data_IF_856533221241
#
_entry.id   IF_856533221241
#
_cell.length_a   1.000
_cell.length_b   1.000
_cell.length_c   1.000
_cell.angle_alpha   90.00
_cell.angle_beta   90.00
_cell.angle_gamma   90.00
#
_symmetry.space_group_name_H-M   'P 1'
#
loop_
_entity.id
_entity.type
_entity.pdbx_description
1 polymer ?
#
# COMPACT_ATOMS: atom_id res chain seq x y z
N UNK A 1 27.12 -7.93 -4.71
CA UNK A 1 25.18 -7.41 -5.89
C UNK A 1 24.93 -6.10 -5.40
N UNK A 2 24.46 -5.34 -6.03
CA UNK A 2 23.87 -3.99 -6.09
C UNK A 2 22.81 -4.35 -4.44
N UNK A 3 22.71 -3.31 -3.92
CA UNK A 3 21.31 -3.40 -2.72
C UNK A 3 20.16 -3.49 -3.39
N UNK A 4 19.63 -4.61 -2.62
CA UNK A 4 18.46 -5.06 -2.87
C UNK A 4 16.93 -4.16 -2.30
N UNK A 5 17.23 -3.28 -1.27
CA UNK A 5 16.65 -2.14 -0.76
C UNK A 5 16.60 -0.62 -0.99
N UNK A 6 16.10 -0.42 -2.06
CA UNK A 6 16.49 1.22 -2.80
C UNK A 6 15.90 2.39 -1.46
N UNK A 7 15.96 3.18 -1.88
CA UNK A 7 15.38 4.38 -1.05
C UNK A 7 13.96 4.28 -0.53
N UNK A 8 12.82 3.70 -0.73
CA UNK A 8 11.45 3.35 -0.79
C UNK A 8 11.28 1.50 -0.62
N UNK A 9 12.15 0.72 -0.59
CA UNK A 9 11.51 -0.65 -0.23
C UNK A 9 12.50 -1.04 -1.64
N UNK A 10 11.83 -2.08 -2.10
CA UNK A 10 12.38 -3.35 -3.18
C UNK A 10 11.48 -3.33 -4.13
N UNK A 11 12.09 -2.25 -5.53
CA UNK A 11 11.55 -2.01 -6.57
C UNK A 11 11.75 -2.86 -8.17
N UNK A 12 11.11 -2.55 -8.82
CA UNK A 12 11.47 -3.64 -10.49
C UNK A 12 10.19 -3.72 -11.21
N UNK A 13 10.68 -4.13 -12.27
CA UNK A 13 9.66 -4.61 -13.07
C UNK A 13 9.15 -6.04 -13.09
N UNK A 14 7.77 -5.74 -12.59
CA UNK A 14 7.09 -6.99 -11.88
C UNK A 14 7.30 -8.31 -12.97
N UNK A 15 7.59 -9.41 -12.08
CA UNK A 15 8.44 -11.08 -13.13
C UNK A 15 9.23 -10.58 -13.73
N UNK A 16 10.06 -9.85 -13.84
CA UNK A 16 11.43 -9.69 -14.81
C UNK A 16 12.47 -9.22 -13.82
N UNK A 17 12.44 -8.38 -13.02
CA UNK A 17 13.36 -8.02 -11.93
C UNK A 17 12.81 -8.48 -10.72
N UNK A 18 12.03 -8.15 -10.20
CA UNK A 18 10.67 -8.27 -8.84
C UNK A 18 10.10 -9.50 -9.40
N UNK A 19 10.66 -10.78 -9.22
CA UNK A 19 9.98 -11.97 -9.03
C UNK A 19 8.90 -12.76 -8.04
N UNK A 20 8.17 -13.29 -8.43
CA UNK A 20 7.87 -14.28 -7.29
C UNK A 20 8.55 -14.93 -6.33
N UNK A 21 9.47 -15.55 -6.32
CA UNK A 21 10.64 -16.18 -5.88
C UNK A 21 11.15 -15.38 -4.93
N UNK A 22 11.33 -13.70 -5.28
CA UNK A 22 12.18 -12.98 -4.99
C UNK A 22 11.08 -12.41 -3.79
N UNK A 23 9.77 -12.20 -4.11
CA UNK A 23 8.78 -11.34 -2.95
C UNK A 23 8.61 -12.79 -2.02
N UNK A 24 8.43 -13.96 -2.24
CA UNK A 24 8.85 -15.31 -1.56
C UNK A 24 9.90 -14.96 -0.10
N UNK A 25 10.89 -14.78 -0.68
CA UNK A 25 12.11 -14.64 0.03
C UNK A 25 12.21 -13.67 0.80
N UNK A 26 11.53 -12.19 -0.07
CA UNK A 26 11.76 -11.29 0.95
C UNK A 26 10.75 -11.24 1.92
N UNK A 27 9.55 -12.00 2.23
CA UNK A 27 8.66 -12.25 2.76
C UNK A 27 9.03 -13.46 3.87
N UNK A 28 9.66 -14.23 3.65
CA UNK A 28 10.26 -15.06 3.90
C UNK A 28 11.22 -14.34 5.22
N UNK A 29 12.19 -13.78 4.90
CA UNK A 29 13.26 -12.90 5.30
C UNK A 29 12.72 -12.04 6.65
N UNK A 30 11.78 -10.97 5.99
CA UNK A 30 11.07 -9.92 6.74
C UNK A 30 10.58 -10.66 7.91
N UNK A 31 9.77 -11.96 7.46
CA UNK A 31 8.73 -12.47 8.86
C UNK A 31 9.73 -12.81 9.55
N UNK A 32 10.96 -13.37 9.11
CA UNK A 32 12.18 -13.76 10.34
C UNK A 32 12.60 -13.18 11.08
N UNK A 33 13.01 -11.32 10.78
CA UNK A 33 13.71 -10.45 11.04
C UNK A 33 12.89 -9.44 12.04
N UNK A 34 11.72 -9.56 11.70
CA UNK A 34 10.61 -8.79 12.25
C UNK A 34 9.38 -9.45 13.10
N UNK A 35 9.99 -10.64 13.39
CA UNK A 35 9.80 -11.32 14.58
C UNK A 35 10.36 -12.09 15.31
N UNK A 36 11.68 -11.59 15.37
CA UNK A 36 12.58 -11.28 16.80
C UNK A 36 11.92 -10.53 17.49
N UNK A 37 12.49 -11.33 19.11
CA UNK A 37 11.73 -10.20 19.93
C UNK A 37 10.65 -10.63 21.23
N UNK A 38 9.79 -11.06 20.19
CA UNK A 38 8.86 -11.55 21.24
C UNK A 38 8.57 -12.47 22.36
N UNK A 39 8.41 -12.19 23.73
CA UNK A 39 7.89 -12.73 24.70
C UNK A 39 7.04 -14.12 24.38
N UNK A 40 7.10 -15.13 25.03
CA UNK A 40 6.83 -16.51 25.12
C UNK A 40 5.07 -16.36 25.88
N UNK A 41 3.95 -16.35 25.12
CA UNK A 41 2.17 -16.11 25.73
C UNK A 41 2.15 -14.91 25.07
N UNK A 42 2.25 -14.14 24.33
CA UNK A 42 1.92 -12.83 23.72
C UNK A 42 0.87 -13.19 22.18
N UNK A 43 0.56 -14.31 21.83
CA UNK A 43 -0.44 -15.18 20.85
C UNK A 43 0.80 -15.03 19.63
N UNK A 44 -0.07 -14.89 18.34
CA UNK A 44 0.72 -15.22 16.99
C UNK A 44 1.39 -13.98 16.62
N UNK A 45 2.49 -13.76 16.08
CA UNK A 45 2.77 -12.41 15.62
C UNK A 45 2.27 -12.30 14.02
N UNK A 46 1.76 -11.13 13.73
CA UNK A 46 0.92 -10.80 12.82
C UNK A 46 1.80 -9.83 12.04
N UNK A 47 1.46 -9.94 10.71
CA UNK A 47 2.15 -8.76 9.33
C UNK A 47 0.83 -8.54 8.68
N UNK A 48 0.33 -7.38 8.32
CA UNK A 48 -0.44 -6.81 7.79
C UNK A 48 0.27 -6.44 6.16
N UNK A 49 -0.72 -7.25 4.91
CA UNK A 49 -0.18 -7.12 3.73
C UNK A 49 -1.44 -6.21 2.90
N UNK A 50 -1.26 -5.38 2.31
CA UNK A 50 -2.02 -4.93 1.35
C UNK A 50 -1.29 -4.48 -0.43
N UNK A 51 -2.30 -3.79 -0.94
CA UNK A 51 -1.55 -3.47 -2.35
C UNK A 51 -2.39 -2.18 -2.95
N UNK A 52 -1.58 -2.38 -4.06
CA UNK A 52 -2.11 -0.87 -5.11
C UNK A 52 -3.26 -1.73 -6.14
N UNK A 53 -3.68 -1.33 -7.37
CA UNK A 53 -4.50 -1.97 -8.20
C UNK A 53 -3.86 -2.57 -9.42
N UNK A 54 -2.45 -2.43 -9.54
CA UNK A 54 -1.88 -3.25 -10.57
C UNK A 54 -2.09 -4.70 -10.70
N UNK A 55 -2.17 -5.28 -11.64
CA UNK A 55 -2.35 -6.53 -12.03
C UNK A 55 -1.47 -7.74 -11.25
N UNK A 56 -0.04 -6.92 -10.91
CA UNK A 56 1.14 -7.97 -10.70
C UNK A 56 1.10 -8.01 -9.17
N UNK A 57 0.09 -6.85 -8.37
CA UNK A 57 0.03 -6.86 -6.76
C UNK A 57 -0.83 -8.55 -6.56
N UNK A 58 -1.48 -9.33 -7.35
CA UNK A 58 -1.61 -10.39 -7.08
C UNK A 58 -0.94 -11.89 -6.91
N UNK A 59 -0.55 -11.70 -8.25
CA UNK A 59 1.20 -12.77 -7.79
C UNK A 59 2.13 -12.48 -6.56
N UNK A 60 2.05 -10.88 -6.58
CA UNK A 60 3.50 -10.69 -5.49
C UNK A 60 3.15 -10.80 -3.65
N UNK A 61 1.49 -10.67 -3.77
CA UNK A 61 0.95 -10.90 -2.99
C UNK A 61 0.81 -12.11 -1.96
N UNK A 62 0.45 -13.31 -3.35
CA UNK A 62 0.56 -14.57 -3.07
C UNK A 62 2.09 -15.37 -2.22
N UNK A 63 3.09 -14.72 -3.37
CA UNK A 63 4.39 -14.92 -2.74
C UNK A 63 4.58 -15.05 -1.48
N UNK A 64 5.05 -13.40 -1.31
CA UNK A 64 5.19 -12.81 0.07
C UNK A 64 3.91 -13.37 1.01
N UNK A 65 2.71 -13.86 1.28
CA UNK A 65 2.30 -14.11 1.68
C UNK A 65 2.29 -15.58 1.93
N UNK A 66 3.24 -16.51 1.76
CA UNK A 66 3.21 -17.83 1.35
C UNK A 66 4.80 -17.62 2.13
N UNK A 67 5.59 -17.17 1.70
CA UNK A 67 6.66 -16.78 2.61
C UNK A 67 7.13 -16.30 4.34
N UNK A 68 5.63 -15.01 4.17
CA UNK A 68 5.79 -15.03 5.61
C UNK A 68 4.70 -16.09 6.74
N UNK A 69 3.94 -16.54 5.54
CA UNK A 69 3.47 -17.99 6.92
C UNK A 69 4.28 -19.30 7.23
N UNK A 70 5.48 -19.28 6.14
CA UNK A 70 6.55 -20.34 5.98
C UNK A 70 7.42 -20.15 7.38
N UNK A 71 7.57 -19.02 7.73
CA UNK A 71 8.04 -18.70 9.34
C UNK A 71 7.23 -18.36 10.72
N UNK A 72 6.22 -19.47 10.65
CA UNK A 72 4.64 -18.75 11.48
C UNK A 72 4.21 -17.55 12.13
N UNK A 73 4.37 -16.86 11.35
CA UNK A 73 3.57 -15.14 11.11
C UNK A 73 2.44 -15.42 10.66
N UNK A 74 1.48 -15.03 11.05
CA UNK A 74 -0.02 -15.13 10.36
C UNK A 74 -0.27 -13.70 10.10
N UNK A 75 -0.84 -13.95 8.67
CA UNK A 75 -0.91 -12.93 7.23
C UNK A 75 -2.17 -12.03 7.76
N UNK A 76 -2.69 -10.78 7.99
CA UNK A 76 -3.68 -10.21 7.88
C UNK A 76 -3.62 -9.90 6.51
N UNK A 77 -4.56 -10.00 5.47
CA UNK A 77 -4.58 -9.66 4.37
C UNK A 77 -6.05 -8.45 4.07
N UNK A 78 -5.49 -7.36 3.66
CA UNK A 78 -6.09 -6.02 3.60
C UNK A 78 -6.95 -5.79 2.12
N UNK A 79 -6.21 -6.34 1.11
CA UNK A 79 -6.71 -5.96 -0.09
C UNK A 79 -6.51 -4.51 -0.72
N UNK A 80 -6.79 -3.55 -1.34
CA UNK A 80 -6.55 -2.75 -1.91
C UNK A 80 -6.63 -1.20 -1.02
N UNK A 81 -5.39 -0.93 -0.68
CA UNK A 81 -5.64 0.27 0.36
C UNK A 81 -4.20 1.10 0.62
N UNK A 82 -4.59 2.63 0.32
CA UNK A 82 -3.89 3.26 0.15
C UNK A 82 -2.29 2.98 1.20
N UNK A 83 -1.01 3.11 0.49
CA UNK A 83 0.46 2.88 1.44
C UNK A 83 0.01 3.91 2.54
N UNK A 84 -0.34 5.29 3.27
CA UNK A 84 -0.55 5.38 4.22
C UNK A 84 -1.72 4.61 5.27
N UNK A 85 -2.43 4.09 4.72
CA UNK A 85 -3.42 3.56 5.24
C UNK A 85 -2.85 2.00 5.65
N UNK A 86 -1.77 1.11 5.04
CA UNK A 86 -1.45 -0.11 5.48
C UNK A 86 -0.36 0.57 6.98
N UNK A 87 -0.04 1.66 7.17
CA UNK A 87 0.74 2.12 7.96
C UNK A 87 -0.13 2.18 9.30
N UNK A 88 -1.50 2.81 9.31
CA UNK A 88 -2.11 2.57 10.00
C UNK A 88 -2.79 1.71 10.57
N UNK A 89 -3.19 0.36 9.56
CA UNK A 89 -3.83 -0.81 9.84
C UNK A 89 -3.04 -1.82 10.67
N UNK A 90 -1.74 -1.00 10.29
CA UNK A 90 -0.37 -1.70 11.11
C UNK A 90 -0.52 -1.73 12.61
N UNK A 91 -0.53 -0.36 12.74
CA UNK A 91 -1.20 -0.29 14.23
C UNK A 91 -1.98 -0.34 14.67
N UNK A 92 -3.35 -0.12 14.02
CA UNK A 92 -4.37 -0.73 14.60
C UNK A 92 -4.70 -1.96 14.65
N UNK A 93 -4.17 -2.61 14.27
CA UNK A 93 -4.47 -4.18 14.31
C UNK A 93 -3.05 -4.71 15.33
N UNK A 94 -1.99 -3.95 16.08
CA UNK A 94 -1.01 -4.57 16.35
C UNK A 94 -0.63 -5.34 15.71
N UNK A 95 -0.19 -5.24 14.60
CA UNK A 95 0.64 -6.35 13.84
C UNK A 95 2.39 -5.56 14.18
N UNK A 96 2.89 -6.37 14.21
CA UNK A 96 4.91 -6.68 14.08
C UNK A 96 5.15 -5.50 13.19
N UNK A 97 4.61 -5.50 11.53
CA UNK A 97 5.04 -4.70 10.46
C UNK A 97 3.51 -4.84 10.12
N UNK A 98 3.85 -3.91 9.05
CA UNK A 98 2.77 -3.59 7.50
C UNK A 98 3.90 -3.77 6.24
N UNK A 99 3.33 -4.56 5.38
CA UNK A 99 4.05 -4.25 3.87
C UNK A 99 2.67 -3.96 2.79
N UNK A 100 3.31 -3.05 1.85
CA UNK A 100 2.15 -2.53 1.03
C UNK A 100 3.19 -2.76 -0.63
N UNK A 101 2.64 -3.62 -1.04
CA UNK A 101 3.08 -4.14 -2.73
C UNK A 101 2.13 -3.02 -3.88
N UNK A 102 3.51 -1.86 -3.91
CA UNK A 102 3.06 -0.88 -5.18
C UNK A 102 4.46 -0.19 -5.66
N UNK A 103 4.18 0.47 -6.47
CA UNK A 103 5.40 1.12 -6.91
C UNK A 103 4.92 2.57 -7.14
N UNK A 104 3.97 2.82 -6.86
CA UNK A 104 3.67 4.33 -6.28
C UNK A 104 3.43 5.15 -7.32
N UNK A 105 3.34 6.20 -8.43
CA UNK A 105 3.38 7.11 -9.11
C UNK A 105 3.93 5.84 -10.86
N UNK A 106 5.04 4.92 -10.59
CA UNK A 106 5.19 4.58 -11.64
C UNK A 106 4.27 3.49 -12.58
N UNK A 107 4.61 3.57 -13.90
CA UNK A 107 3.71 2.67 -14.51
C UNK A 107 3.37 1.25 -14.28
N UNK A 108 2.41 0.47 -14.56
CA UNK A 108 1.65 -0.67 -14.13
C UNK A 108 2.45 -1.94 -14.55
N UNK A 109 3.41 -1.84 -14.88
CA UNK A 109 4.88 -2.83 -15.52
C UNK A 109 5.66 -2.99 -14.53
N UNK A 110 5.81 -1.91 -13.55
CA UNK A 110 7.07 -2.00 -11.99
C UNK A 110 5.91 -2.30 -11.13
N UNK A 111 6.38 -2.37 -9.93
CA UNK A 111 6.09 -2.98 -8.41
C UNK A 111 7.05 -2.91 -7.29
N UNK A 112 6.44 -2.65 -6.55
CA UNK A 112 7.53 -2.78 -5.37
C UNK A 112 6.70 -3.17 -3.96
N UNK A 113 7.72 -3.80 -3.28
CA UNK A 113 7.31 -4.03 -1.82
C UNK A 113 7.93 -3.69 -0.67
N UNK A 114 7.30 -2.54 0.09
CA UNK A 114 7.72 -1.54 0.81
C UNK A 114 7.31 -2.02 2.86
N UNK A 115 8.02 -2.16 3.70
CA UNK A 115 7.92 -2.55 5.04
C UNK A 115 7.35 -1.10 5.87
N UNK A 116 6.71 -1.56 7.01
CA UNK A 116 6.30 -0.31 8.04
C UNK A 116 6.73 -2.00 9.26
N UNK A 117 7.22 -0.86 10.44
CA UNK A 117 7.11 -1.09 11.80
C UNK A 117 6.71 -1.23 12.44
N UNK A 118 6.29 -1.84 13.21
CA UNK A 118 4.84 -1.67 14.31
C UNK A 118 4.50 -0.27 14.65
N UNK A 119 5.29 0.87 14.60
CA UNK A 119 4.74 2.06 14.96
C UNK A 119 4.10 2.78 13.58
N UNK A 120 4.09 2.26 12.11
CA UNK A 120 3.63 2.73 11.49
C UNK A 120 4.55 3.88 10.58
N UNK A 121 5.93 3.51 11.13
CA UNK A 121 6.88 3.93 10.28
C UNK A 121 7.74 3.48 8.94
N UNK A 122 8.46 3.92 8.56
CA UNK A 122 9.53 3.35 7.87
C UNK A 122 10.30 2.37 8.44
N UNK A 123 11.34 1.27 7.87
CA UNK A 123 11.71 0.37 8.36
C UNK A 123 13.37 1.16 8.47
N UNK A 124 14.21 1.32 9.85
CA UNK A 124 15.48 1.62 9.47
C UNK A 124 16.06 0.76 8.77
N UNK A 125 17.33 1.94 8.13
CA UNK A 125 17.82 1.18 7.06
C UNK A 125 19.11 -0.17 7.37
N UNK A 126 19.29 -0.17 9.05
CA UNK A 126 19.87 -1.26 9.34
C UNK A 126 18.61 -2.63 9.57
N UNK A 127 17.66 -2.46 9.66
CA UNK A 127 16.45 -3.60 9.62
C UNK A 127 16.88 -3.87 7.91
N UNK A 128 16.54 -3.18 7.20
CA UNK A 128 16.49 -3.50 5.92
C UNK A 128 17.64 -4.40 5.69
N UNK A 129 18.88 -3.60 5.72
CA UNK A 129 19.96 -4.49 5.43
C UNK A 129 19.84 -5.75 5.97
N UNK A 130 19.27 -6.10 7.42
CA UNK A 130 19.55 -7.53 8.09
C UNK A 130 18.68 -8.42 7.45
N UNK A 131 17.42 -7.44 7.16
CA UNK A 131 16.68 -8.71 6.22
C UNK A 131 17.59 -9.10 4.29
N UNK A 132 17.64 -8.11 3.87
CA UNK A 132 18.60 -8.70 2.90
C UNK A 132 19.97 -9.29 3.45
N UNK A 133 20.39 -9.23 4.45
CA UNK A 133 21.40 -10.33 4.48
C UNK A 133 20.92 -12.05 4.92
N UNK A 134 19.84 -11.68 5.73
CA UNK A 134 18.91 -13.12 6.10
C UNK A 134 18.52 -13.94 4.45
N UNK A 135 18.28 -13.09 3.46
CA UNK A 135 17.51 -13.63 2.40
C UNK A 135 18.97 -14.40 1.86
N UNK A 136 19.77 -14.12 2.00
CA UNK A 136 21.32 -14.84 1.53
C UNK A 136 21.48 -16.30 2.41
N UNK A 137 20.62 -17.02 3.30
CA UNK A 137 21.03 -17.80 4.65
C UNK A 137 19.70 -18.22 5.27
N UNK A 138 18.46 -18.02 4.06
CA UNK A 138 17.04 -18.47 3.93
C UNK A 138 17.02 -19.94 4.52
N UNK A 139 17.97 -21.06 3.59
CA UNK A 139 18.23 -21.98 3.73
C UNK A 139 18.63 -23.04 5.43
N UNK A 140 19.41 -21.92 5.98
CA UNK A 140 19.63 -22.11 7.31
C UNK A 140 18.79 -21.67 8.27
N UNK A 141 17.83 -21.33 8.25
CA UNK A 141 17.07 -20.64 8.97
C UNK A 141 16.07 -21.73 9.85
N UNK A 142 15.49 -21.92 10.97
CA UNK A 142 14.47 -22.62 11.40
C UNK A 142 13.17 -22.39 10.86
N UNK A 143 13.06 -23.39 10.44
CA UNK A 143 11.10 -23.11 9.97
C UNK A 143 10.01 -24.15 10.68
N UNK A 144 9.09 -23.26 11.52
CA UNK A 144 7.93 -23.85 11.66
C UNK A 144 7.03 -25.00 11.04
N UNK A 145 6.81 -26.00 11.99
CA UNK A 145 6.04 -27.20 11.24
C UNK A 145 4.55 -26.97 12.24
N UNK A 146 3.92 -27.90 11.74
CA UNK A 146 2.54 -28.27 12.09
C UNK A 146 1.56 -27.55 13.09
N UNK A 147 1.35 -26.92 13.98
CA UNK A 147 0.65 -26.08 14.58
C UNK A 147 1.59 -24.56 14.62
N UNK A 148 2.45 -24.76 14.25
CA UNK A 148 3.36 -23.47 14.10
C UNK A 148 3.45 -22.59 12.77
N UNK A 149 2.66 -23.47 11.86
CA UNK A 149 2.53 -22.57 10.52
C UNK A 149 1.74 -21.58 10.90
N UNK A 150 2.05 -20.28 9.85
CA UNK A 150 1.17 -18.99 9.64
C UNK A 150 -0.31 -18.97 9.07
N UNK A 151 -1.18 -18.37 9.59
CA UNK A 151 -2.55 -18.41 8.98
C UNK A 151 -2.74 -17.06 7.84
N UNK A 152 -3.40 -17.38 6.83
CA UNK A 152 -3.97 -15.95 6.13
C UNK A 152 -5.08 -15.63 7.13
N UNK A 153 -5.61 -14.73 7.30
CA UNK A 153 -6.97 -14.00 7.51
C UNK A 153 -7.04 -12.73 6.97
N UNK A 154 -8.04 -12.96 6.03
CA UNK A 154 -8.28 -12.03 5.48
C UNK A 154 -9.62 -11.20 6.15
N UNK A 155 -9.16 -9.53 5.91
CA UNK A 155 -9.89 -8.39 6.87
C UNK A 155 -10.81 -7.95 5.80
N UNK A 156 -12.37 -8.14 5.19
CA UNK A 156 -12.42 -8.07 4.16
C UNK A 156 -13.08 -6.32 5.04
N UNK A 157 -13.56 -5.53 5.86
CA UNK A 157 -13.79 -4.08 6.33
C UNK A 157 -12.34 -3.37 6.46
N UNK A 158 -10.91 -3.88 6.10
CA UNK A 158 -10.20 -3.30 6.69
C UNK A 158 -10.39 -1.51 5.97
N UNK A 159 -10.75 -1.54 4.55
CA UNK A 159 -11.07 -0.10 3.89
C UNK A 159 -11.98 0.65 4.92
N UNK A 160 -12.65 -0.06 5.99
CA UNK A 160 -13.72 1.20 6.32
C UNK A 160 -12.98 1.41 8.02
N UNK A 161 -11.77 0.92 8.42
CA UNK A 161 -11.54 0.98 9.45
C UNK A 161 -10.39 2.53 8.66
N UNK A 162 -9.31 2.50 8.49
CA UNK A 162 -9.37 3.76 7.27
C UNK A 162 -9.94 4.82 6.87
N UNK A 163 -11.22 4.53 6.19
CA UNK A 163 -12.10 5.44 6.21
C UNK A 163 -12.51 6.00 7.28
N UNK A 164 -12.69 5.51 8.39
CA UNK A 164 -13.19 6.07 9.31
C UNK A 164 -12.59 6.81 10.45
N UNK A 165 -11.36 6.16 10.23
CA UNK A 165 -9.90 7.36 10.31
C UNK A 165 -9.60 8.55 10.11
N UNK A 166 -9.79 8.66 8.79
CA UNK A 166 -9.30 9.83 7.46
C UNK A 166 -10.37 10.74 8.39
N UNK A 167 -11.71 10.49 8.28
CA UNK A 167 -12.98 11.26 8.86
C UNK A 167 -13.33 11.33 10.22
N UNK A 168 -12.68 11.13 10.62
CA UNK A 168 -12.70 11.05 12.26
C UNK A 168 -11.63 12.70 12.48
N UNK A 169 -10.74 12.50 11.71
CA UNK A 169 -9.02 13.71 11.29
C UNK A 169 -9.74 14.81 10.46
N UNK A 170 -10.86 14.57 9.63
CA UNK A 170 -11.16 15.84 8.79
C UNK A 170 -12.42 16.75 8.89
N UNK A 171 -12.19 17.77 8.16
CA UNK A 171 -13.17 19.27 8.54
C UNK A 171 -14.46 18.46 7.75
N UNK A 172 -15.63 18.95 7.88
CA UNK A 172 -16.48 19.25 7.52
C UNK A 172 -16.40 19.86 5.95
N UNK A 173 -17.16 19.09 4.55
CA UNK A 173 -16.60 19.65 3.24
C UNK A 173 -17.87 19.86 2.81
N UNK A 174 -18.85 20.33 3.40
CA UNK A 174 -20.31 20.19 2.80
C UNK A 174 -19.93 21.59 2.07
N UNK A 175 -20.92 22.13 0.79
CA UNK A 175 -20.61 22.81 0.44
C UNK A 175 -19.55 23.25 -0.79
N UNK A 176 -18.92 22.60 -0.64
CA UNK A 176 -17.45 22.21 -1.74
C UNK A 176 -17.60 21.38 -2.77
N UNK A 177 -17.09 21.54 -3.83
CA UNK A 177 -17.14 20.87 -5.25
C UNK A 177 -16.59 20.63 -5.54
N UNK A 178 -15.54 19.03 -5.41
CA UNK A 178 -14.35 18.61 -5.82
C UNK A 178 -14.57 17.64 -6.73
N UNK A 179 -13.35 17.77 -7.66
CA UNK A 179 -12.91 16.86 -8.80
C UNK A 179 -11.75 16.01 -8.14
N UNK A 180 -12.03 14.88 -7.97
CA UNK A 180 -11.22 14.12 -7.64
C UNK A 180 -10.21 12.70 -8.59
N UNK A 181 -9.04 13.13 -8.82
CA UNK A 181 -8.28 12.08 -10.02
C UNK A 181 -7.52 11.19 -9.07
N UNK A 182 -8.34 9.88 -8.89
CA UNK A 182 -7.72 8.56 -7.96
C UNK A 182 -6.65 7.59 -9.09
N UNK A 183 -6.18 8.47 -9.83
CA UNK A 183 -4.61 7.99 -10.82
C UNK A 183 -5.44 5.96 -10.98
N UNK A 184 -6.35 5.52 -11.05
CA UNK A 184 -6.68 4.15 -11.18
C UNK A 184 -6.28 3.68 -10.37
N UNK A 185 -5.89 4.39 -9.06
CA UNK A 185 -4.58 3.55 -8.09
C UNK A 185 -5.80 3.34 -6.69
N UNK A 186 -4.91 3.13 -5.35
CA UNK A 186 -5.38 2.38 -4.47
C UNK A 186 -6.79 3.03 -3.66
N UNK A 187 -6.57 4.54 -4.02
CA UNK A 187 -7.74 5.10 -3.42
C UNK A 187 -8.83 5.39 -4.04
N UNK A 188 -9.09 4.94 -5.44
CA UNK A 188 -10.14 4.63 -6.40
C UNK A 188 -11.64 4.37 -5.49
N UNK A 189 -11.55 3.79 -4.39
CA UNK A 189 -12.28 3.67 -3.91
C UNK A 189 -12.92 4.36 -2.25
N UNK A 190 -11.76 4.65 -2.03
CA UNK A 190 -12.06 4.74 -0.63
C UNK A 190 -11.83 6.79 -1.00
N UNK A 191 -11.37 7.27 -1.47
CA UNK A 191 -11.51 8.67 -1.96
C UNK A 191 -12.82 9.20 -2.30
N UNK A 192 -13.16 8.82 -2.89
CA UNK A 192 -14.63 8.95 -3.53
C UNK A 192 -15.94 8.82 -1.79
N UNK A 193 -15.39 7.89 -1.54
CA UNK A 193 -16.42 7.60 -0.54
C UNK A 193 -16.05 8.62 0.79
N UNK A 194 -14.99 8.61 1.36
CA UNK A 194 -14.71 9.71 2.20
C UNK A 194 -14.85 11.46 2.41
N UNK A 195 -14.64 11.79 0.83
CA UNK A 195 -15.29 12.63 0.74
C UNK A 195 -16.33 13.44 0.44
N UNK A 196 -17.46 12.29 -0.36
CA UNK A 196 -18.62 12.15 0.32
C UNK A 196 -19.20 12.35 1.49
N UNK A 197 -18.81 11.43 2.11
CA UNK A 197 -19.48 11.01 3.48
C UNK A 197 -19.09 11.92 4.27
N UNK A 198 -17.98 13.26 4.03
CA UNK A 198 -17.81 14.29 4.78
C UNK A 198 -18.56 15.51 4.04
N UNK A 199 -19.52 15.57 3.09
CA UNK A 199 -20.33 16.01 2.71
C UNK A 199 -20.18 17.00 0.98
N UNK A 200 -18.82 16.68 0.42
CA UNK A 200 -18.59 17.55 -0.40
C UNK A 200 -19.48 16.68 -2.04
N UNK A 201 -19.66 17.38 -2.90
CA UNK A 201 -20.13 17.00 -4.19
C UNK A 201 -18.96 16.87 -4.79
N UNK A 202 -18.45 15.70 -5.15
CA UNK A 202 -17.52 14.33 -5.63
C UNK A 202 -17.77 14.25 -6.97
N UNK A 203 -17.05 14.61 -7.71
CA UNK A 203 -16.59 13.95 -9.42
C UNK A 203 -15.60 12.98 -9.12
N UNK A 204 -15.27 11.96 -9.37
CA UNK A 204 -14.50 11.33 -9.29
C UNK A 204 -14.33 10.61 -10.66
N UNK A 205 -12.69 11.32 -10.81
CA UNK A 205 -12.40 10.86 -12.39
C UNK A 205 -10.81 9.51 -12.23
N UNK A 206 -11.14 8.53 -13.21
CA UNK A 206 -9.87 7.64 -13.19
C UNK A 206 -10.19 7.01 -12.45
N UNK A 207 -10.76 6.44 -11.89
CA UNK A 207 -11.42 5.53 -10.11
C UNK A 207 -12.07 4.07 -10.64
N UNK A 208 -11.55 3.76 -11.70
CA UNK A 208 -12.12 2.50 -12.21
C UNK A 208 -10.71 1.77 -12.45
N UNK A 209 -9.89 1.54 -11.86
CA UNK A 209 -8.79 0.70 -12.20
C UNK A 209 -9.60 -0.93 -12.83
N UNK A 210 -8.69 -1.50 -13.60
CA UNK A 210 -8.41 -2.46 -14.19
C UNK A 210 -7.09 -3.78 -14.09
N UNK A 211 -6.55 -3.41 -13.80
CA UNK A 211 -5.14 -3.81 -13.04
C UNK A 211 -3.90 -3.14 -13.92
N UNK A 212 -3.98 -2.40 -15.15
CA UNK A 212 -3.40 -2.07 -16.25
C UNK A 212 -3.05 -0.57 -16.40
N UNK A 213 -4.42 0.27 -16.05
CA UNK A 213 -4.46 1.76 -16.34
C UNK A 213 -4.45 2.26 -15.08
N UNK A 214 -3.58 2.15 -14.40
CA UNK A 214 -3.30 3.04 -12.81
C UNK A 214 -2.14 3.60 -13.46
N UNK A 215 -2.13 5.15 -13.17
CA UNK A 215 -1.15 5.96 -13.54
C UNK A 215 -0.84 6.86 -14.92
N UNK A 216 -2.08 5.79 -15.86
CA UNK A 216 -1.66 6.13 -17.41
C UNK A 216 -2.76 7.63 -17.93
N UNK A 217 -1.70 8.56 -17.97
CA UNK A 217 -2.21 9.94 -18.07
C UNK A 217 -3.21 10.43 -17.39
N UNK A 218 -2.92 9.76 -16.02
CA UNK A 218 -3.83 10.80 -14.91
C UNK A 218 -2.95 10.71 -13.75
N UNK A 219 -3.67 10.83 -12.68
CA UNK A 219 -2.70 10.82 -11.43
C UNK A 219 -1.78 12.20 -11.08
N UNK A 220 -1.76 12.70 -10.01
CA UNK A 220 -0.44 13.67 -9.42
C UNK A 220 0.75 13.90 -11.18
N UNK A 221 1.27 12.93 -11.01
CA UNK A 221 2.25 13.20 -12.41
C UNK A 221 1.08 13.47 -13.46
N UNK A 222 0.33 13.59 -13.77
CA UNK A 222 -0.53 14.13 -14.89
C UNK A 222 -1.52 14.83 -14.80
N UNK A 223 -1.53 16.41 -13.80
CA UNK A 223 -2.95 16.48 -13.55
C UNK A 223 -3.06 17.54 -14.67
N UNK A 224 -2.89 17.62 -15.95
CA UNK A 224 -4.06 18.32 -16.76
C UNK A 224 -5.07 18.00 -17.25
N UNK A 225 -5.50 16.54 -17.26
CA UNK A 225 -6.46 16.08 -16.96
C UNK A 225 -8.01 16.81 -16.53
N UNK A 226 -6.91 16.55 -14.87
CA UNK A 226 -7.85 17.32 -13.39
C UNK A 226 -8.05 18.64 -13.80
N UNK A 227 -7.16 19.54 -14.25
CA UNK A 227 -7.22 20.86 -14.43
C UNK A 227 -8.31 21.24 -15.17
N UNK A 228 -8.28 20.83 -16.34
CA UNK A 228 -9.48 21.02 -17.08
C UNK A 228 -11.28 20.44 -17.02
N UNK A 229 -10.71 19.25 -16.05
CA UNK A 229 -12.37 19.04 -15.31
C UNK A 229 -12.94 19.83 -14.10
N UNK A 230 -11.84 20.22 -13.42
CA UNK A 230 -11.93 21.27 -12.47
C UNK A 230 -12.82 22.80 -13.14
N UNK A 231 -12.55 23.35 -14.59
CA UNK A 231 -13.34 24.59 -15.14
C UNK A 231 -13.79 23.68 -15.93
N UNK A 232 -14.06 22.97 -16.37
CA UNK A 232 -15.70 22.49 -17.08
C UNK A 232 -16.84 21.95 -16.17
N UNK A 233 -16.49 21.52 -14.86
CA UNK A 233 -17.52 20.94 -13.49
C UNK A 233 -17.58 22.43 -12.99
N UNK A 234 -16.66 23.42 -12.75
CA UNK A 234 -16.66 25.28 -12.12
C UNK A 234 -16.48 23.98 -10.76
N UNK A 235 -15.46 23.27 -10.21
CA UNK A 235 -15.25 23.00 -9.22
C UNK A 235 -14.42 23.59 -8.65
N UNK A 236 -14.72 24.02 -6.74
CA UNK A 236 -13.97 25.02 -6.28
C UNK A 236 -12.46 24.01 -5.84
N UNK A 237 -12.39 23.23 -6.33
CA UNK A 237 -10.69 22.42 -5.78
C UNK A 237 -10.73 21.03 -6.85
N UNK A 238 -9.29 20.91 -7.67
CA UNK A 238 -9.01 19.53 -8.03
C UNK A 238 -8.09 19.17 -7.02
N UNK A 239 -8.08 17.70 -6.76
CA UNK A 239 -6.96 17.08 -5.94
C UNK A 239 -6.49 15.51 -7.24
N UNK A 240 -5.35 15.82 -7.38
CA UNK A 240 -5.02 14.53 -7.72
C UNK A 240 -3.74 13.70 -6.98
N UNK A 241 -3.97 12.37 -6.71
CA UNK A 241 -3.61 11.17 -6.01
C UNK A 241 -2.38 10.61 -6.90
N UNK A 242 -1.38 9.48 -6.21
CA UNK A 242 -0.89 8.89 -7.32
C UNK A 242 -1.29 7.11 -7.27
N UNK A 243 -0.71 6.84 -7.60
CA UNK A 243 -1.41 5.26 -7.71
C UNK A 243 -1.46 4.62 -6.28
N UNK A 244 -0.34 4.75 -4.93
CA UNK A 244 -0.59 4.59 -4.02
C UNK A 244 -1.06 5.68 -2.80
N UNK A 245 -1.57 6.39 -3.07
CA UNK A 245 -1.84 7.88 -2.59
C UNK A 245 -1.10 8.44 -1.47
N UNK A 246 0.47 7.92 -1.27
CA UNK A 246 1.34 8.94 -0.83
C UNK A 246 1.56 10.37 -0.97
N UNK A 247 0.96 10.74 -2.33
CA UNK A 247 0.91 12.15 -3.09
C UNK A 247 -0.13 12.76 -3.18
N UNK A 248 -0.33 13.93 -3.10
CA UNK A 248 -1.11 14.67 -3.50
C UNK A 248 -1.00 16.47 -4.29
N UNK A 249 -1.67 16.29 -5.44
CA UNK A 249 -1.27 17.72 -6.32
C UNK A 249 -2.97 18.46 -6.28
N UNK A 250 -2.83 19.49 -6.48
CA UNK A 250 -3.60 20.36 -6.30
C UNK A 250 -4.17 20.95 -7.48
N UNK A 251 -5.37 21.44 -7.59
CA UNK A 251 -5.12 22.31 -8.62
C UNK A 251 -6.79 23.26 -8.44
N UNK A 252 -6.72 24.71 -8.58
CA UNK A 252 -7.17 25.75 -8.01
C UNK A 252 -8.52 26.21 -9.28
N UNK A 253 -9.76 26.72 -8.54
CA UNK A 253 -11.03 26.68 -9.12
C UNK A 253 -10.62 27.40 -10.91
N UNK A 254 -9.02 28.07 -11.51
CA UNK A 254 -8.89 28.57 -12.55
C UNK A 254 -8.23 27.76 -13.01
N UNK A 255 -7.84 26.42 -12.79
CA UNK A 255 -7.08 25.27 -13.40
C UNK A 255 -5.74 25.98 -13.09
N UNK A 256 -4.77 26.15 -12.07
CA UNK A 256 -3.84 26.52 -12.28
C UNK A 256 -3.30 25.21 -11.08
N UNK A 257 -2.56 24.69 -11.45
CA UNK A 257 -1.31 23.33 -10.48
C UNK A 257 -0.91 24.18 -9.24
N UNK A 258 -1.00 23.63 -8.72
CA UNK A 258 -0.76 24.07 -6.81
C UNK A 258 0.36 22.63 -6.39
#
# INVERSE_FOLDING_TARGET
MARLFGTDGVRGMANKTLTPEMAFNIGKAGAYVLGKGRAKGEGKPKIVIGKDTRISGDMLEAALTAGICSMGIDVLKVGVVPTPGIAYLTRHFKAEAGVVISAAHNPFEDNGIKFFAANGFKLPDEVEDEIENTIKILDTLPVPGGSEIGRVLTIDNAADYYCQFLKDHAADLSGLKVVLDCANGAASAIGPRVMKELGAEVIAIYNQPDGININVRCGSTHPESLARQVLEHKADVGLALDGDADRLIAVDEKGNII
#
